data_IF_800354459108
#
_entry.id   IF_800354459108
#
_cell.length_a   1.000
_cell.length_b   1.000
_cell.length_c   1.000
_cell.angle_alpha   90.00
_cell.angle_beta   90.00
_cell.angle_gamma   90.00
#
_symmetry.space_group_name_H-M   'P 1'
#
loop_
_entity.id
_entity.type
_entity.pdbx_description
1 polymer ?
#
# COMPACT_ATOMS: atom_id res chain seq x y z
N UNK A 1 12.80 -8.53 -7.02
CA UNK A 1 11.28 -8.03 -6.60
C UNK A 1 9.94 -8.72 -7.24
N UNK A 2 9.49 -8.45 -8.56
CA UNK A 2 8.25 -8.87 -9.55
C UNK A 2 7.69 -10.57 -8.71
N UNK A 3 8.79 -11.13 -8.71
CA UNK A 3 8.81 -12.75 -8.71
C UNK A 3 8.29 -12.72 -7.34
N UNK A 4 8.95 -12.38 -6.75
CA UNK A 4 8.86 -12.30 -4.74
C UNK A 4 7.34 -11.92 -4.89
N UNK A 5 7.09 -10.97 -5.14
CA UNK A 5 5.52 -10.36 -5.26
C UNK A 5 4.87 -11.49 -5.66
N UNK A 6 4.57 -11.82 -6.81
CA UNK A 6 3.68 -12.46 -7.27
C UNK A 6 3.42 -14.41 -6.44
N UNK A 7 4.55 -14.91 -6.03
CA UNK A 7 4.53 -15.87 -5.16
C UNK A 7 3.61 -15.57 -4.20
N UNK A 8 3.90 -14.29 -3.31
CA UNK A 8 2.86 -14.29 -2.13
C UNK A 8 1.42 -13.82 -2.35
N UNK A 9 1.30 -12.53 -3.20
CA UNK A 9 -0.34 -11.91 -4.49
C UNK A 9 -0.81 -13.31 -5.38
N UNK A 10 -0.51 -14.17 -5.76
CA UNK A 10 -1.00 -15.64 -6.02
C UNK A 10 -1.48 -16.64 -4.85
N UNK A 11 -1.43 -15.94 -3.82
CA UNK A 11 -2.08 -17.03 -2.87
C UNK A 11 -3.43 -15.92 -2.58
N UNK A 12 -3.72 -14.87 -3.25
CA UNK A 12 -5.13 -14.03 -2.57
C UNK A 12 -5.76 -13.33 -3.87
N UNK A 13 -6.93 -12.84 -3.69
CA UNK A 13 -7.58 -12.74 -4.85
C UNK A 13 -7.04 -11.32 -5.40
N UNK A 14 -6.72 -10.39 -4.81
CA UNK A 14 -5.86 -9.24 -5.04
C UNK A 14 -4.99 -9.17 -4.07
N UNK A 15 -3.80 -8.39 -4.28
CA UNK A 15 -2.82 -7.98 -3.35
C UNK A 15 -2.11 -6.46 -4.09
N UNK A 16 -1.74 -5.40 -3.16
CA UNK A 16 -1.05 -4.41 -3.19
C UNK A 16 0.30 -4.64 -2.46
N UNK A 17 1.44 -4.24 -2.82
CA UNK A 17 2.98 -4.62 -2.56
C UNK A 17 3.06 -2.98 -1.73
N UNK A 18 4.18 -3.00 -0.62
CA UNK A 18 4.41 -1.89 0.06
C UNK A 18 5.92 -2.67 0.99
N UNK A 19 6.53 -1.82 1.28
CA UNK A 19 7.86 -1.58 2.00
C UNK A 19 7.85 -0.96 3.20
N UNK A 20 8.26 -1.66 4.21
CA UNK A 20 8.21 -1.59 5.68
C UNK A 20 9.63 -0.46 5.68
N UNK A 21 8.80 0.74 6.92
CA UNK A 21 9.69 2.02 7.43
C UNK A 21 11.05 1.57 7.42
N UNK A 22 11.08 0.47 8.07
CA UNK A 22 12.51 0.13 8.75
C UNK A 22 13.61 -0.52 7.78
N UNK A 23 13.09 -1.38 6.85
CA UNK A 23 13.67 -1.76 5.30
C UNK A 23 14.40 -0.38 4.53
N UNK A 24 13.05 0.08 4.51
CA UNK A 24 13.61 1.68 3.81
C UNK A 24 14.50 2.78 4.15
N UNK A 25 14.12 2.77 5.45
CA UNK A 25 15.19 3.73 6.17
C UNK A 25 16.49 3.20 6.04
N UNK A 26 16.63 2.19 6.70
CA UNK A 26 17.98 1.64 6.44
C UNK A 26 18.71 1.72 4.95
N UNK A 27 18.08 1.48 4.32
CA UNK A 27 18.70 2.34 2.88
C UNK A 27 18.41 3.13 2.57
N UNK A 28 17.82 4.05 2.87
CA UNK A 28 17.58 5.40 2.40
C UNK A 28 17.56 6.24 3.63
N UNK A 29 18.54 6.35 4.25
CA UNK A 29 18.35 7.29 5.64
C UNK A 29 17.90 9.04 5.65
N UNK A 30 18.56 9.21 4.48
CA UNK A 30 18.40 10.64 4.04
C UNK A 30 17.10 10.59 2.94
N UNK A 31 16.66 10.15 2.53
CA UNK A 31 15.01 10.38 2.10
C UNK A 31 13.79 10.46 2.35
N UNK A 32 13.18 11.26 2.26
CA UNK A 32 12.25 11.80 2.62
C UNK A 32 11.11 11.04 2.49
N UNK A 33 10.23 10.06 2.93
CA UNK A 33 9.34 9.56 2.64
C UNK A 33 7.82 9.20 3.83
N UNK A 34 6.76 9.44 3.30
CA UNK A 34 5.72 9.14 3.69
C UNK A 34 5.28 8.00 4.07
N UNK A 35 4.82 7.47 5.40
CA UNK A 35 4.77 6.19 5.75
C UNK A 35 2.86 6.34 6.34
N UNK A 36 2.18 5.29 5.83
CA UNK A 36 1.14 4.72 6.44
C UNK A 36 1.14 3.82 8.13
N UNK A 37 0.30 4.68 8.73
CA UNK A 37 0.90 3.86 10.24
C UNK A 37 -0.43 3.01 10.26
N UNK A 38 -0.25 1.83 10.57
CA UNK A 38 -0.66 0.62 11.33
C UNK A 38 0.02 0.22 12.72
N UNK A 39 -0.77 -0.27 13.42
CA UNK A 39 -0.53 -1.24 14.62
C UNK A 39 0.89 -1.98 14.16
N UNK A 40 1.67 -1.75 14.73
CA UNK A 40 2.72 -3.03 14.63
C UNK A 40 3.56 -2.89 13.39
N UNK A 41 3.38 -1.81 12.54
CA UNK A 41 3.67 -1.66 10.69
C UNK A 41 3.97 -0.45 10.05
N UNK A 42 4.83 0.29 9.86
CA UNK A 42 4.90 1.42 9.14
C UNK A 42 5.23 1.17 7.95
N UNK A 43 4.01 1.76 6.47
CA UNK A 43 4.89 1.01 5.33
C UNK A 43 4.91 2.28 4.64
N UNK A 44 5.32 2.17 3.30
CA UNK A 44 4.91 2.99 2.08
C UNK A 44 4.34 2.02 1.05
N UNK A 45 3.30 2.40 0.39
CA UNK A 45 2.96 1.91 -1.21
C UNK A 45 4.20 1.21 -2.01
N UNK A 46 4.28 0.28 -2.66
CA UNK A 46 5.18 0.28 -3.68
C UNK A 46 3.51 -0.07 -5.15
N UNK A 47 4.32 0.36 -6.41
CA UNK A 47 3.55 0.34 -7.36
C UNK A 47 3.06 -0.77 -8.12
N UNK A 48 3.17 -1.89 -7.44
CA UNK A 48 2.94 -3.33 -7.91
C UNK A 48 1.39 -3.75 -7.33
N UNK A 49 0.70 -4.40 -8.08
CA UNK A 49 -0.59 -4.74 -7.26
C UNK A 49 -0.89 -5.58 -8.45
N UNK A 50 -1.88 -6.77 -7.94
CA UNK A 50 -2.34 -8.04 -8.08
C UNK A 50 -3.47 -8.27 -8.22
N UNK A 51 -3.77 -8.28 -9.24
CA UNK A 51 -6.39 -8.71 -9.43
C UNK A 51 -6.03 -10.25 -10.57
N UNK A 52 -6.90 -10.96 -9.47
CA UNK A 52 -6.99 -12.68 -9.82
C UNK A 52 -8.44 -12.35 -11.11
N UNK A 53 -8.60 -11.58 -11.70
CA UNK A 53 -9.47 -11.16 -12.74
C UNK A 53 -10.64 -11.17 -12.05
N UNK A 54 -11.88 -11.69 -12.39
CA UNK A 54 -13.25 -11.66 -11.94
C UNK A 54 -13.52 -11.76 -10.47
N UNK A 55 -12.52 -12.67 -9.58
CA UNK A 55 -12.51 -12.83 -8.32
C UNK A 55 -12.26 -11.33 -7.48
N UNK A 56 -11.52 -10.58 -8.41
CA UNK A 56 -11.17 -9.09 -7.60
C UNK A 56 -12.20 -7.85 -7.63
N UNK A 57 -12.92 -8.22 -8.82
CA UNK A 57 -13.57 -7.16 -8.85
C UNK A 57 -14.47 -6.54 -8.13
N UNK A 58 -14.72 -7.23 -6.93
CA UNK A 58 -15.23 -6.01 -5.22
C UNK A 58 -14.72 -4.71 -5.16
N UNK A 59 -13.24 -5.62 -4.96
CA UNK A 59 -12.08 -4.00 -4.87
C UNK A 59 -12.16 -3.89 -5.16
N UNK A 60 -12.11 -4.06 -7.28
CA UNK A 60 -12.07 -2.80 -8.06
C UNK A 60 -12.80 -1.66 -8.18
N UNK A 61 -14.37 -2.01 -7.78
CA UNK A 61 -15.32 -1.43 -8.15
C UNK A 61 -15.50 -0.34 -6.62
N UNK A 62 -14.67 -0.94 -5.86
CA UNK A 62 -14.62 -0.42 -4.34
C UNK A 62 -14.01 0.91 -4.60
N UNK A 63 -12.80 0.51 -5.07
CA UNK A 63 -11.42 1.23 -5.15
C UNK A 63 -11.60 2.61 -6.00
N UNK A 64 -12.96 2.55 -7.11
CA UNK A 64 -13.09 2.96 -8.07
C UNK A 64 -14.01 4.20 -7.10
N UNK A 65 -14.58 4.18 -6.48
CA UNK A 65 -15.69 4.84 -5.78
C UNK A 65 -15.26 5.41 -4.30
N UNK A 66 -14.37 5.25 -3.87
CA UNK A 66 -13.16 5.29 -3.19
C UNK A 66 -12.28 6.84 -3.73
N UNK A 67 -11.73 6.62 -5.16
CA UNK A 67 -10.71 7.13 -5.63
C UNK A 67 -11.03 8.51 -5.92
N UNK A 68 -12.89 8.50 -6.58
CA UNK A 68 -13.12 9.40 -6.87
C UNK A 68 -13.58 10.59 -5.71
N UNK A 69 -13.02 9.86 -4.42
CA UNK A 69 -13.83 11.16 -3.28
C UNK A 69 -12.55 11.03 -2.78
N UNK A 70 -10.92 10.81 -3.20
CA UNK A 70 -9.11 11.07 -2.70
C UNK A 70 -9.23 12.29 -2.32
N UNK A 71 -10.13 13.26 -2.76
CA UNK A 71 -9.83 15.15 -2.04
C UNK A 71 -10.84 15.40 -0.68
N UNK A 72 -11.28 13.91 -0.94
CA UNK A 72 -12.96 14.77 0.79
C UNK A 72 -12.36 13.36 1.16
N UNK A 73 -11.96 13.62 2.72
CA UNK A 73 -11.49 13.05 3.49
C UNK A 73 -12.44 12.64 4.08
N UNK A 74 -13.75 13.22 4.47
CA UNK A 74 -14.96 12.63 5.22
C UNK A 74 -15.86 12.05 4.48
N UNK A 75 -15.71 12.11 3.03
CA UNK A 75 -16.70 11.62 1.94
C UNK A 75 -15.81 9.93 2.01
N UNK A 76 -14.34 9.82 2.06
CA UNK A 76 -13.54 8.49 2.20
C UNK A 76 -13.75 7.66 3.33
N UNK A 77 -14.01 8.58 4.58
CA UNK A 77 -14.38 8.06 5.87
C UNK A 77 -15.65 7.15 5.87
N UNK A 78 -16.75 7.43 5.61
CA UNK A 78 -17.92 7.31 4.96
C UNK A 78 -18.27 6.12 4.15
N UNK A 79 -17.39 5.79 3.40
CA UNK A 79 -17.52 5.03 2.50
C UNK A 79 -16.74 3.51 2.93
N UNK A 80 -15.08 4.30 3.63
CA UNK A 80 -14.61 3.03 4.37
C UNK A 80 -15.14 2.59 5.55
N UNK A 81 -15.73 3.23 6.15
CA UNK A 81 -16.79 3.14 7.29
C UNK A 81 -16.25 3.59 8.91
N UNK A 82 -16.85 4.63 9.80
CA UNK A 82 -16.70 5.25 10.05
C UNK A 82 -15.96 4.33 11.55
N UNK A 83 -16.39 3.41 11.79
CA UNK A 83 -15.29 2.20 13.07
C UNK A 83 -13.95 2.25 12.80
N UNK A 84 -13.67 1.80 11.21
CA UNK A 84 -12.45 1.19 10.71
C UNK A 84 -11.74 3.01 10.27
N UNK A 85 -12.48 4.36 9.86
CA UNK A 85 -11.57 5.21 9.78
C UNK A 85 -11.07 5.90 11.34
N UNK A 86 -11.94 5.20 12.46
CA UNK A 86 -11.16 5.76 13.71
C UNK A 86 -10.62 4.81 14.52
N UNK A 87 -10.44 3.33 14.07
CA UNK A 87 -9.26 2.79 14.15
C UNK A 87 -8.18 2.82 13.36
N UNK A 88 -8.02 3.38 12.51
CA UNK A 88 -7.16 3.78 11.86
C UNK A 88 -6.32 5.18 12.48
N UNK A 89 -7.29 6.04 12.87
CA UNK A 89 -6.57 7.51 13.51
C UNK A 89 -6.22 7.52 14.86
N UNK A 90 -6.93 6.08 15.63
CA UNK A 90 -6.79 5.84 16.93
C UNK A 90 -5.46 5.00 17.14
N UNK A 91 -4.17 4.98 15.95
CA UNK A 91 -3.45 4.09 15.69
C UNK A 91 -3.74 2.55 16.36
N UNK A 92 -4.93 1.86 16.38
CA UNK A 92 -5.41 0.56 16.77
C UNK A 92 -5.47 -0.55 15.46
N UNK A 93 -5.41 0.04 14.08
CA UNK A 93 -5.74 -0.57 12.86
C UNK A 93 -4.29 -1.68 12.60
N UNK A 94 -4.74 -3.05 12.58
CA UNK A 94 -3.47 -3.81 12.23
C UNK A 94 -3.56 -3.93 10.77
N UNK A 95 -2.75 -4.80 10.09
CA UNK A 95 -2.67 -5.12 8.77
C UNK A 95 -3.67 -6.13 8.91
N UNK A 96 -3.68 -7.07 9.03
CA UNK A 96 -4.72 -8.33 9.75
C UNK A 96 -6.34 -7.75 9.68
N UNK A 97 -6.25 -6.42 10.30
CA UNK A 97 -7.54 -5.17 10.56
C UNK A 97 -7.93 -4.91 8.71
N UNK A 98 -6.50 -4.17 8.48
CA UNK A 98 -6.90 -3.79 7.38
C UNK A 98 -7.66 -4.82 6.46
N UNK A 99 -7.36 -5.74 5.95
CA UNK A 99 -7.26 -6.99 5.39
C UNK A 99 -9.00 -7.52 5.52
N UNK A 100 -9.14 -7.54 6.51
CA UNK A 100 -10.37 -8.14 6.94
C UNK A 100 -11.68 -7.07 6.84
N UNK A 101 -11.09 -5.80 6.75
CA UNK A 101 -12.17 -4.90 6.24
C UNK A 101 -12.39 -4.56 4.98
N UNK A 102 -11.18 -4.78 4.01
CA UNK A 102 -11.47 -4.79 2.82
C UNK A 102 -12.41 -5.86 2.32
N UNK A 103 -11.79 -7.17 2.69
CA UNK A 103 -13.05 -8.83 2.60
C UNK A 103 -14.64 -8.60 2.54
N UNK A 104 -14.42 -7.92 4.15
CA UNK A 104 -16.05 -7.53 4.67
C UNK A 104 -16.50 -6.32 3.59
N UNK A 105 -16.06 -5.59 3.28
CA UNK A 105 -16.47 -4.49 2.32
C UNK A 105 -17.03 -4.82 0.52
N UNK A 106 -15.65 -5.69 0.34
CA UNK A 106 -15.73 -6.28 -0.90
C UNK A 106 -16.10 -7.52 -1.62
N UNK A 107 -15.94 -8.78 -0.96
CA UNK A 107 -15.70 -9.86 -1.25
C UNK A 107 -14.61 -10.45 -1.01
N UNK A 108 -13.46 -9.73 -1.68
CA UNK A 108 -12.28 -9.88 -1.70
C UNK A 108 -11.45 -10.23 -0.71
N UNK A 109 -10.60 -11.68 -1.34
CA UNK A 109 -9.90 -11.96 -0.27
C UNK A 109 -8.27 -11.25 -0.65
N UNK A 110 -7.91 -9.50 0.07
CA UNK A 110 -7.15 -9.44 -0.28
C UNK A 110 -5.95 -8.92 0.76
N UNK A 111 -4.56 -9.02 0.01
CA UNK A 111 -3.35 -8.95 0.97
C UNK A 111 -2.56 -7.42 0.45
N UNK A 112 -2.12 -7.68 1.94
CA UNK A 112 -0.30 -6.28 2.27
C UNK A 112 0.55 -7.07 1.77
N UNK A 113 1.29 -6.86 0.65
CA UNK A 113 2.38 -7.83 0.83
C UNK A 113 4.67 -7.02 0.82
N UNK A 114 4.72 -6.86 1.76
CA UNK A 114 5.71 -6.51 2.03
C UNK A 114 6.80 -6.93 1.32
N UNK A 115 7.45 -6.12 0.79
CA UNK A 115 8.95 -6.59 -0.05
C UNK A 115 10.29 -6.24 0.59
N UNK A 116 11.41 -7.05 0.50
CA UNK A 116 12.30 -6.88 0.74
C UNK A 116 13.20 -6.03 -0.21
N UNK A 117 12.78 -5.33 -0.99
CA UNK A 117 13.36 -4.71 -2.15
C UNK A 117 13.39 -2.99 -1.52
N UNK A 118 13.78 -2.39 -0.79
CA UNK A 118 13.39 -1.00 -0.66
C UNK A 118 13.20 0.05 -1.56
N UNK A 119 13.46 -0.07 -2.78
CA UNK A 119 13.67 0.49 -3.94
C UNK A 119 12.25 0.83 -4.37
N UNK A 120 11.10 -0.66 -4.43
CA UNK A 120 10.48 -0.69 -4.83
C UNK A 120 8.47 0.60 -3.99
N UNK A 121 9.12 1.29 -3.21
CA UNK A 121 8.31 2.23 -2.89
C UNK A 121 8.82 3.57 -3.45
N UNK A 122 9.84 3.79 -4.13
CA UNK A 122 10.52 4.67 -5.17
C UNK A 122 9.66 4.85 -6.76
N UNK A 123 9.13 6.23 -6.80
CA UNK A 123 8.40 6.81 -7.99
C UNK A 123 9.04 8.34 -8.08
N UNK A 124 9.46 8.48 -9.23
CA UNK A 124 9.89 9.64 -9.50
C UNK A 124 8.76 11.14 -10.09
N UNK A 125 8.33 11.71 -8.91
CA UNK A 125 8.00 12.81 -8.86
C UNK A 125 8.46 13.96 -8.68
N UNK A 126 9.59 14.40 -7.96
CA UNK A 126 10.37 15.18 -7.68
C UNK A 126 11.97 15.40 -7.99
N UNK A 127 12.25 16.55 -8.43
CA UNK A 127 14.11 16.49 -8.90
C UNK A 127 14.94 15.44 -7.23
N UNK A 128 14.43 15.35 -6.36
CA UNK A 128 15.11 14.78 -5.00
C UNK A 128 14.88 13.26 -5.83
N UNK A 129 13.96 12.68 -6.31
CA UNK A 129 13.72 11.43 -6.38
C UNK A 129 14.63 10.86 -7.54
N UNK A 130 14.92 12.01 -8.62
CA UNK A 130 15.48 11.56 -10.23
C UNK A 130 17.23 11.48 -9.13
N UNK A 131 17.69 12.77 -8.09
CA UNK A 131 18.99 12.20 -7.77
C UNK A 131 18.84 10.54 -6.69
N UNK A 132 17.75 10.73 -6.41
CA UNK A 132 18.00 9.64 -5.49
C UNK A 132 18.20 8.27 -6.58
N UNK A 133 17.09 8.21 -7.94
CA UNK A 133 17.06 7.05 -8.52
C UNK A 133 18.37 6.96 -9.51
N UNK A 134 19.05 7.71 -9.85
CA UNK A 134 20.48 8.39 -10.51
C UNK A 134 21.36 7.28 -9.32
N UNK A 135 21.55 8.02 -8.36
CA UNK A 135 22.63 7.05 -7.44
C UNK A 135 22.24 5.78 -7.02
N UNK A 136 21.21 5.29 -7.30
CA UNK A 136 20.79 3.97 -6.94
C UNK A 136 21.11 3.24 -8.33
N UNK A 137 21.14 3.82 -9.91
CA UNK A 137 21.55 2.85 -11.30
C UNK A 137 22.75 3.32 -11.26
N UNK A 138 23.91 4.27 -10.40
CA UNK A 138 24.81 4.43 -10.89
C UNK A 138 24.58 5.18 -12.05
N UNK A 139 24.18 5.83 -12.49
CA UNK A 139 23.79 6.84 -14.04
C UNK A 139 24.04 8.20 -13.54
N UNK A 140 25.33 9.09 -13.43
CA UNK A 140 25.00 10.71 -13.74
C UNK A 140 24.61 11.14 -14.30
#
# INVERSE_FOLDING_TARGET
MVRAFLREAGKSDAAAACVVREAYVARFPNSRRTFIRLKGMHFSGANLFWFAGARAKGLADFWRRLEAKRKNPASMAREIGLFTALSYLTGQMTKEGLERTIRRKTGVAARLVPLLTPEAAIDVDKPEDLVLVRSILALD
#
